data_IF_449989142710
#
_entry.id   IF_449989142710
#
_cell.length_a   1.000
_cell.length_b   1.000
_cell.length_c   1.000
_cell.angle_alpha   90.00
_cell.angle_beta   90.00
_cell.angle_gamma   90.00
#
_symmetry.space_group_name_H-M   'P 1'
#
loop_
_entity.id
_entity.type
_entity.pdbx_description
1 polymer ?
#
# COMPACT_ATOMS: atom_id res chain seq x y z
N UNK A 1 -9.23 -62.74 73.08
CA UNK A 1 -8.40 -63.97 71.88
C UNK A 1 -8.71 -63.25 70.70
N UNK A 2 -7.91 -63.11 70.24
CA UNK A 2 -6.27 -63.39 69.68
C UNK A 2 -6.24 -62.65 68.68
N UNK A 3 -4.68 -62.09 68.81
CA UNK A 3 -4.31 -61.10 67.43
C UNK A 3 -4.05 -62.42 66.54
N UNK A 4 -4.21 -62.11 65.34
CA UNK A 4 -3.44 -62.87 64.29
C UNK A 4 -2.55 -61.70 63.17
N UNK A 5 -1.82 -61.15 63.04
CA UNK A 5 -0.95 -60.94 61.62
C UNK A 5 -0.69 -61.61 61.20
N UNK A 6 -0.88 -61.59 59.45
CA UNK A 6 -0.49 -62.30 58.40
C UNK A 6 0.17 -61.09 57.84
N UNK A 7 1.59 -61.83 57.47
CA UNK A 7 2.80 -60.63 56.74
C UNK A 7 2.35 -60.78 55.45
N UNK A 8 2.57 -59.66 54.72
CA UNK A 8 2.89 -59.08 53.59
C UNK A 8 3.63 -60.93 52.74
N UNK A 9 2.86 -60.55 50.91
CA UNK A 9 3.28 -61.23 50.14
C UNK A 9 3.77 -59.72 48.98
N UNK A 10 5.01 -59.59 48.51
CA UNK A 10 5.58 -59.15 47.69
C UNK A 10 4.50 -58.65 46.35
N UNK A 11 3.62 -57.74 46.16
CA UNK A 11 3.74 -57.70 44.66
C UNK A 11 4.78 -56.49 44.16
N UNK A 12 5.57 -57.36 43.14
CA UNK A 12 6.43 -56.10 41.97
C UNK A 12 5.15 -55.11 41.55
N UNK A 13 5.87 -54.22 41.88
CA UNK A 13 5.18 -52.85 41.51
C UNK A 13 5.53 -53.19 39.69
N UNK A 14 4.50 -53.61 39.08
CA UNK A 14 4.48 -53.34 37.56
C UNK A 14 3.99 -52.02 37.71
N UNK A 15 4.70 -50.57 37.47
CA UNK A 15 4.34 -49.48 37.39
C UNK A 15 3.56 -49.36 35.89
N UNK A 16 2.64 -49.64 36.03
CA UNK A 16 1.76 -49.34 34.61
C UNK A 16 1.80 -47.77 34.13
N UNK A 17 2.87 -47.74 33.02
CA UNK A 17 2.42 -46.68 32.73
C UNK A 17 1.56 -45.88 32.38
N UNK A 18 1.14 -44.88 32.84
CA UNK A 18 -0.44 -44.52 32.44
C UNK A 18 0.05 -43.47 31.33
N UNK A 19 -0.52 -44.22 29.77
CA UNK A 19 -0.21 -43.50 29.24
C UNK A 19 -1.25 -42.13 28.58
N UNK A 20 -0.67 -41.22 28.37
CA UNK A 20 -1.72 -39.90 28.29
C UNK A 20 -2.25 -40.36 26.67
N UNK A 21 -3.75 -39.94 26.92
CA UNK A 21 -4.21 -40.17 25.16
C UNK A 21 -5.08 -38.68 25.07
N UNK A 22 -4.76 -37.96 23.79
CA UNK A 22 -5.57 -36.74 23.35
C UNK A 22 -6.73 -36.75 23.43
N UNK A 23 -7.23 -36.78 24.66
CA UNK A 23 -9.25 -36.99 24.92
C UNK A 23 -8.92 -35.94 25.63
N UNK A 24 -10.47 -35.19 25.56
CA UNK A 24 -10.66 -33.81 26.51
C UNK A 24 -11.90 -34.72 28.07
N UNK A 25 -12.26 -35.82 27.66
CA UNK A 25 -13.65 -36.01 28.08
C UNK A 25 -13.16 -37.06 29.71
N UNK A 26 -12.14 -37.48 29.14
CA UNK A 26 -11.71 -39.04 29.70
C UNK A 26 -11.00 -38.41 31.35
N UNK A 27 -10.82 -39.10 32.76
CA UNK A 27 -10.07 -38.77 33.50
C UNK A 27 -8.81 -39.79 33.20
N UNK A 28 -7.38 -39.44 33.00
CA UNK A 28 -6.27 -40.33 32.48
C UNK A 28 -5.59 -40.41 33.73
N UNK A 29 -5.56 -39.36 35.10
CA UNK A 29 -5.08 -39.74 36.34
C UNK A 29 -3.68 -38.91 36.12
N UNK A 30 -3.51 -37.93 35.31
CA UNK A 30 -2.28 -37.13 34.99
C UNK A 30 -2.70 -35.82 35.49
N UNK A 31 -2.22 -34.64 36.27
CA UNK A 31 -2.22 -33.14 36.56
C UNK A 31 -2.48 -32.54 35.55
N UNK A 32 -3.83 -32.02 36.19
CA UNK A 32 -4.04 -30.79 35.23
C UNK A 32 -3.28 -30.19 34.08
N UNK A 33 -2.21 -30.21 34.69
CA UNK A 33 -1.28 -29.06 33.81
C UNK A 33 -0.01 -29.74 33.50
N UNK A 34 -0.70 -31.08 33.39
CA UNK A 34 0.71 -32.24 32.70
C UNK A 34 0.58 -31.74 30.44
N UNK A 35 2.00 -31.86 30.54
CA UNK A 35 1.94 -31.94 28.79
C UNK A 35 3.00 -33.06 28.45
N UNK A 36 2.01 -34.17 27.26
CA UNK A 36 3.10 -34.86 27.42
C UNK A 36 4.40 -34.43 26.31
N UNK A 37 5.09 -35.02 26.48
CA UNK A 37 6.19 -35.16 25.71
C UNK A 37 6.23 -35.32 23.82
N UNK A 38 4.93 -35.97 24.14
CA UNK A 38 4.69 -35.93 22.31
C UNK A 38 3.89 -34.61 22.02
N UNK A 39 3.79 -34.02 23.09
CA UNK A 39 2.70 -32.70 22.69
C UNK A 39 3.18 -32.04 21.21
N UNK A 40 4.25 -31.69 21.28
CA UNK A 40 5.24 -30.64 19.91
C UNK A 40 5.06 -31.48 19.21
N UNK A 41 4.94 -32.77 18.83
CA UNK A 41 5.10 -33.42 17.75
C UNK A 41 4.36 -33.94 16.45
N UNK A 42 3.08 -33.35 16.75
CA UNK A 42 2.15 -32.71 15.88
C UNK A 42 2.24 -31.67 15.52
N UNK A 43 2.84 -30.70 15.64
CA UNK A 43 3.43 -28.87 15.81
C UNK A 43 4.01 -29.06 14.24
N UNK A 44 2.39 -29.08 13.87
CA UNK A 44 2.80 -28.98 12.34
C UNK A 44 3.29 -27.16 11.98
N UNK A 45 4.57 -27.19 11.71
CA UNK A 45 5.60 -25.31 11.28
C UNK A 45 5.11 -25.36 10.19
N UNK A 46 4.76 -24.03 9.38
CA UNK A 46 5.13 -23.64 8.53
C UNK A 46 4.32 -24.37 7.47
N UNK A 47 3.15 -24.92 7.28
CA UNK A 47 2.71 -25.19 6.31
C UNK A 47 1.68 -25.06 5.50
N UNK A 48 2.23 -23.16 5.32
CA UNK A 48 2.08 -22.52 3.83
C UNK A 48 3.12 -21.87 3.83
N UNK A 49 4.11 -22.36 4.17
CA UNK A 49 5.00 -21.57 3.62
C UNK A 49 5.64 -21.30 2.35
N UNK A 50 5.19 -20.04 1.66
CA UNK A 50 5.30 -19.49 0.02
C UNK A 50 6.99 -19.43 0.56
N UNK A 51 7.72 -20.12 -1.16
CA UNK A 51 9.03 -19.50 -1.53
C UNK A 51 8.87 -18.53 -2.44
N UNK A 52 9.48 -17.31 -2.13
CA UNK A 52 9.29 -16.34 -3.11
C UNK A 52 10.29 -16.58 -4.26
N UNK A 53 10.72 -16.35 -5.14
CA UNK A 53 12.07 -16.11 -6.07
C UNK A 53 12.26 -14.32 -5.76
N UNK A 54 13.59 -14.08 -5.72
CA UNK A 54 14.16 -12.61 -6.05
C UNK A 54 13.22 -12.01 -7.18
N UNK A 55 13.11 -12.64 -8.28
CA UNK A 55 12.59 -11.82 -9.31
C UNK A 55 11.12 -11.71 -9.05
N UNK A 56 10.08 -12.64 -8.09
CA UNK A 56 8.92 -12.21 -7.49
C UNK A 56 8.68 -10.80 -6.99
N UNK A 57 9.73 -11.18 -6.26
CA UNK A 57 9.92 -10.44 -5.08
C UNK A 57 9.96 -8.86 -5.41
N UNK A 58 11.62 -8.25 -6.43
CA UNK A 58 11.38 -7.50 -7.86
C UNK A 58 10.65 -6.77 -8.07
N UNK A 59 9.61 -8.04 -9.15
CA UNK A 59 8.43 -7.39 -9.52
C UNK A 59 7.16 -6.92 -8.85
N UNK A 60 7.21 -7.49 -7.68
CA UNK A 60 6.27 -6.98 -6.55
C UNK A 60 6.58 -5.90 -6.06
N UNK A 61 7.80 -5.15 -5.91
CA UNK A 61 8.32 -3.74 -5.48
C UNK A 61 7.80 -3.06 -6.67
N UNK A 62 8.11 -3.40 -8.07
CA UNK A 62 7.59 -2.05 -8.52
C UNK A 62 6.15 -1.05 -8.52
N UNK A 63 5.24 -2.05 -8.26
CA UNK A 63 3.94 -1.45 -7.19
C UNK A 63 4.41 -0.44 -6.90
N UNK A 64 5.13 -0.66 -5.29
CA UNK A 64 5.34 0.39 -4.41
C UNK A 64 6.15 1.46 -5.12
N UNK A 65 6.83 1.36 -6.41
CA UNK A 65 7.13 2.54 -6.89
C UNK A 65 6.84 3.41 -7.75
N UNK A 66 6.05 2.77 -8.17
CA UNK A 66 4.84 3.49 -8.94
C UNK A 66 3.78 4.42 -8.06
N UNK A 67 3.46 4.00 -6.91
CA UNK A 67 3.19 5.13 -6.09
C UNK A 67 3.81 5.95 -5.70
N UNK A 68 5.10 5.31 -5.04
CA UNK A 68 5.93 6.75 -4.86
C UNK A 68 6.36 7.50 -6.12
N UNK A 69 6.75 7.06 -6.87
CA UNK A 69 6.30 8.28 -7.84
C UNK A 69 5.52 8.89 -8.45
N UNK A 70 4.17 8.40 -8.57
CA UNK A 70 3.17 9.23 -8.37
C UNK A 70 2.88 10.26 -7.57
N UNK A 71 3.17 10.06 -6.69
CA UNK A 71 3.28 11.37 -5.34
C UNK A 71 4.23 12.11 -5.64
N UNK A 72 5.62 11.97 -6.19
CA UNK A 72 6.74 12.24 -6.61
C UNK A 72 6.13 13.16 -7.68
N UNK A 73 5.39 13.05 -9.18
CA UNK A 73 4.89 13.75 -9.78
C UNK A 73 3.83 14.65 -9.69
N UNK A 74 3.10 13.96 -8.55
CA UNK A 74 2.13 14.98 -8.02
C UNK A 74 2.80 16.34 -7.30
N UNK A 75 3.62 16.17 -6.68
CA UNK A 75 3.65 17.00 -5.72
C UNK A 75 5.00 18.13 -7.04
N UNK A 76 5.51 17.33 -8.29
CA UNK A 76 6.01 18.55 -8.51
C UNK A 76 5.19 19.37 -9.33
N UNK A 77 4.41 19.11 -9.97
CA UNK A 77 3.07 18.98 -10.98
C UNK A 77 2.25 20.65 -9.74
N UNK A 78 2.21 20.06 -8.44
CA UNK A 78 2.23 21.27 -7.50
C UNK A 78 3.21 22.57 -7.74
N UNK A 79 4.34 22.13 -7.25
CA UNK A 79 5.47 23.16 -7.52
C UNK A 79 5.30 23.96 -8.93
N UNK A 80 5.34 23.46 -9.93
CA UNK A 80 5.34 24.13 -11.12
C UNK A 80 3.84 25.36 -11.40
N UNK A 81 2.52 24.74 -10.38
CA UNK A 81 1.65 25.36 -10.38
C UNK A 81 2.04 26.53 -9.79
N UNK A 82 2.28 26.20 -8.48
CA UNK A 82 2.12 27.44 -7.60
C UNK A 82 3.62 28.31 -7.95
N UNK A 83 4.76 27.80 -9.22
CA UNK A 83 5.80 29.14 -9.57
C UNK A 83 5.37 30.26 -9.83
N UNK A 84 4.23 30.92 -9.51
CA UNK A 84 3.47 32.36 -9.87
C UNK A 84 4.03 32.80 -11.66
N UNK A 85 4.31 31.64 -12.71
CA UNK A 85 4.09 31.73 -14.34
C UNK A 85 2.64 31.37 -14.64
N UNK A 86 2.03 32.14 -15.47
CA UNK A 86 0.83 32.07 -15.88
C UNK A 86 1.12 31.23 -17.27
N UNK A 87 1.69 31.45 -18.08
CA UNK A 87 2.31 30.71 -19.15
C UNK A 87 2.26 29.13 -18.88
N UNK A 88 2.86 28.81 -17.93
CA UNK A 88 3.39 27.16 -17.72
C UNK A 88 2.17 26.73 -17.29
N UNK A 89 1.65 27.50 -15.91
CA UNK A 89 0.38 26.95 -15.26
C UNK A 89 -0.78 26.72 -16.59
N UNK A 90 -1.07 27.58 -17.42
CA UNK A 90 -2.11 27.46 -18.69
C UNK A 90 -1.59 25.76 -19.28
N UNK A 91 -0.45 26.06 -19.75
CA UNK A 91 0.56 24.17 -20.27
C UNK A 91 0.32 23.15 -19.76
N UNK A 92 0.00 23.12 -17.98
CA UNK A 92 -0.18 22.33 -17.49
C UNK A 92 -1.37 22.02 -17.44
N UNK A 93 -2.34 22.56 -17.39
CA UNK A 93 -3.64 22.62 -17.10
C UNK A 93 -4.23 22.27 -18.38
N UNK A 94 -3.77 22.66 -19.40
CA UNK A 94 -4.10 21.73 -21.05
C UNK A 94 -3.50 20.40 -21.05
N UNK A 95 -2.76 20.19 -20.56
CA UNK A 95 -1.78 19.25 -20.33
C UNK A 95 -2.39 17.86 -19.43
N UNK A 96 -2.95 18.28 -18.10
CA UNK A 96 -3.58 17.75 -17.05
C UNK A 96 -5.07 17.03 -17.99
N UNK A 97 -5.99 18.76 -18.31
CA UNK A 97 -7.18 17.34 -19.51
C UNK A 97 -6.88 16.74 -20.86
N UNK A 98 -5.68 16.96 -21.39
CA UNK A 98 -5.54 15.73 -22.38
C UNK A 98 -5.04 14.54 -21.72
N UNK A 99 -4.51 14.71 -20.45
CA UNK A 99 -4.10 13.20 -19.98
C UNK A 99 -5.54 12.80 -19.23
N UNK A 100 -6.16 13.48 -18.41
CA UNK A 100 -7.27 12.94 -18.20
C UNK A 100 -8.34 12.20 -19.46
N UNK A 101 -8.62 13.03 -20.64
CA UNK A 101 -8.89 12.23 -21.47
C UNK A 101 -8.51 11.00 -22.04
N UNK A 102 -6.88 10.81 -21.98
CA UNK A 102 -6.37 9.81 -22.76
C UNK A 102 -7.03 8.40 -21.37
N UNK A 103 -6.59 8.90 -20.27
CA UNK A 103 -6.81 7.83 -19.42
C UNK A 103 -8.55 7.22 -19.28
N UNK A 104 -9.37 8.62 -19.41
CA UNK A 104 -10.47 7.84 -19.18
C UNK A 104 -10.94 7.03 -21.08
N UNK A 105 -10.37 7.69 -21.97
CA UNK A 105 -10.12 6.87 -23.43
C UNK A 105 -10.25 5.25 -23.14
N UNK A 106 -9.04 5.59 -22.51
CA UNK A 106 -8.04 4.04 -22.22
C UNK A 106 -8.82 3.13 -21.65
N UNK A 107 -9.66 3.83 -20.54
CA UNK A 107 -10.65 2.69 -19.50
C UNK A 107 -11.83 2.28 -19.90
N UNK A 108 -12.34 2.94 -21.07
CA UNK A 108 -13.37 2.45 -21.80
C UNK A 108 -12.85 1.79 -22.68
N UNK A 109 -12.03 2.20 -23.42
CA UNK A 109 -11.40 0.91 -24.35
C UNK A 109 -11.25 -0.56 -23.82
N UNK A 110 -10.66 -0.61 -23.10
CA UNK A 110 -10.24 -1.95 -21.97
C UNK A 110 -11.48 -2.61 -21.18
N UNK A 111 -12.52 -1.63 -20.77
CA UNK A 111 -13.93 -2.32 -20.34
C UNK A 111 -14.93 -1.72 -21.07
N UNK A 112 -15.63 -2.08 -22.31
CA UNK A 112 -16.65 -1.72 -23.32
C UNK A 112 -18.23 -2.31 -22.31
N UNK A 113 -18.37 -1.72 -21.51
CA UNK A 113 -19.31 -1.67 -20.88
C UNK A 113 -20.53 -0.73 -21.10
N UNK A 114 -21.85 -0.78 -20.64
CA UNK A 114 -22.97 0.16 -20.16
C UNK A 114 -22.95 0.64 -19.02
N UNK A 115 -21.91 0.43 -18.17
CA UNK A 115 -21.61 0.68 -16.91
C UNK A 115 -20.56 2.07 -17.29
N UNK A 116 -19.62 2.29 -18.56
CA UNK A 116 -19.20 3.30 -18.73
C UNK A 116 -19.59 4.63 -19.23
N UNK A 117 -20.46 4.75 -19.59
CA UNK A 117 -21.94 5.98 -19.20
C UNK A 117 -21.93 6.74 -18.41
N UNK A 118 -22.35 5.90 -17.55
CA UNK A 118 -23.03 6.27 -16.15
C UNK A 118 -21.53 6.71 -15.41
N UNK A 119 -20.30 5.83 -15.74
CA UNK A 119 -18.81 6.04 -15.32
C UNK A 119 -18.57 7.53 -15.95
N UNK A 120 -18.87 8.16 -17.26
CA UNK A 120 -18.49 9.52 -17.73
C UNK A 120 -19.29 10.11 -17.27
N UNK A 121 -20.97 9.71 -16.80
CA UNK A 121 -21.77 11.05 -16.00
C UNK A 121 -21.67 11.62 -14.91
N UNK A 122 -20.82 10.37 -14.00
CA UNK A 122 -19.62 10.22 -12.88
C UNK A 122 -19.15 11.33 -12.78
N UNK A 123 -18.03 10.79 -14.21
CA UNK A 123 -16.58 11.83 -14.41
C UNK A 123 -16.95 13.12 -13.93
N UNK A 124 -18.08 13.65 -14.66
CA UNK A 124 -18.75 14.90 -15.20
C UNK A 124 -18.88 15.33 -13.80
N UNK A 125 -19.85 14.91 -13.00
CA UNK A 125 -20.42 15.17 -11.73
C UNK A 125 -19.04 15.58 -11.04
N UNK A 126 -18.15 14.65 -11.15
CA UNK A 126 -17.05 14.73 -10.14
C UNK A 126 -16.28 16.03 -10.28
N UNK A 127 -15.85 16.46 -11.61
CA UNK A 127 -15.57 17.51 -12.51
C UNK A 127 -16.19 18.88 -12.12
N UNK A 128 -17.65 18.95 -12.33
CA UNK A 128 -18.40 20.10 -11.97
C UNK A 128 -18.71 20.36 -10.42
N UNK A 129 -18.92 18.72 -9.25
CA UNK A 129 -18.41 19.08 -8.09
C UNK A 129 -16.80 19.99 -7.50
N UNK A 130 -16.11 19.25 -8.40
CA UNK A 130 -14.66 19.68 -8.37
C UNK A 130 -14.58 21.51 -8.07
N UNK A 131 -15.50 21.91 -9.42
CA UNK A 131 -15.08 23.40 -9.53
C UNK A 131 -15.97 24.32 -8.51
N UNK A 132 -17.28 23.90 -8.20
CA UNK A 132 -17.93 24.40 -7.00
C UNK A 132 -16.97 24.20 -5.71
N UNK A 133 -16.35 23.13 -5.86
CA UNK A 133 -15.48 22.78 -4.00
C UNK A 133 -13.95 23.90 -4.16
N UNK A 134 -13.39 24.13 -5.12
CA UNK A 134 -12.20 24.77 -5.33
C UNK A 134 -12.23 25.96 -4.96
N UNK A 135 -13.46 26.85 -4.74
CA UNK A 135 -13.49 27.86 -4.61
C UNK A 135 -13.68 28.22 -2.49
N UNK A 136 -14.52 26.97 -2.67
CA UNK A 136 -14.73 26.97 -1.13
C UNK A 136 -13.53 26.59 -0.61
N UNK A 137 -12.64 25.47 -0.76
CA UNK A 137 -11.46 25.19 -0.33
C UNK A 137 -10.37 26.11 0.24
N UNK A 138 -10.78 26.93 -0.92
CA UNK A 138 -9.04 28.01 -0.81
C UNK A 138 -9.85 29.18 0.77
N UNK A 139 -11.09 29.47 0.57
CA UNK A 139 -11.40 30.34 1.27
C UNK A 139 -11.66 29.96 2.99
N UNK A 140 -11.74 28.18 2.76
CA UNK A 140 -12.12 27.50 4.36
C UNK A 140 -10.46 27.28 5.12
N UNK A 141 -9.67 27.21 4.31
CA UNK A 141 -8.11 26.92 4.81
C UNK A 141 -7.28 28.17 4.68
N UNK A 142 -7.95 29.74 4.15
CA UNK A 142 -6.90 30.44 4.12
C UNK A 142 -6.40 30.87 5.60
N UNK A 143 -7.02 30.40 6.29
CA UNK A 143 -6.67 30.83 7.92
C UNK A 143 -5.80 29.63 8.53
N UNK A 144 -5.26 28.69 7.68
CA UNK A 144 -4.51 27.60 8.18
C UNK A 144 -3.04 27.99 7.76
N UNK A 145 -1.66 27.54 8.60
CA UNK A 145 -0.87 27.94 8.06
C UNK A 145 0.00 26.98 6.86
N UNK A 146 0.72 27.53 5.78
CA UNK A 146 1.68 26.38 5.25
C UNK A 146 2.16 25.46 5.42
N UNK A 147 2.87 26.08 6.76
CA UNK A 147 3.68 24.82 7.32
C UNK A 147 2.96 23.19 7.30
N UNK A 148 1.87 23.74 8.73
CA UNK A 148 0.83 22.41 9.04
C UNK A 148 0.55 21.94 7.43
N UNK A 149 -0.36 22.84 6.64
CA UNK A 149 -0.93 22.44 5.79
C UNK A 149 0.19 21.29 4.85
N UNK A 150 1.61 21.82 4.80
CA UNK A 150 2.68 20.56 4.14
C UNK A 150 3.19 19.39 4.92
N UNK A 151 2.73 19.84 6.59
CA UNK A 151 3.16 18.16 7.61
C UNK A 151 1.64 17.47 7.20
N UNK A 152 0.88 17.95 7.53
CA UNK A 152 -0.56 17.07 6.76
C UNK A 152 -0.76 16.47 5.74
N UNK A 153 -0.40 16.67 4.46
CA UNK A 153 -0.20 16.02 3.02
C UNK A 153 0.87 15.36 3.18
N UNK A 154 2.23 15.70 4.25
CA UNK A 154 3.06 14.90 4.07
C UNK A 154 2.53 13.27 4.58
N UNK A 155 1.88 13.15 5.73
CA UNK A 155 1.41 12.62 6.69
C UNK A 155 0.51 11.73 5.70
N UNK A 156 -1.02 12.42 5.18
CA UNK A 156 -1.04 11.49 4.07
C UNK A 156 -1.28 11.12 3.16
N UNK A 157 0.41 11.46 2.41
CA UNK A 157 1.04 11.02 1.35
C UNK A 157 1.67 9.65 2.23
N UNK A 158 1.61 9.21 3.69
CA UNK A 158 2.28 8.14 4.21
C UNK A 158 1.29 7.26 4.33
N UNK A 159 -0.01 7.57 4.82
CA UNK A 159 -1.13 6.88 5.11
C UNK A 159 -1.68 6.32 4.08
N UNK A 160 -1.20 7.34 2.88
CA UNK A 160 -1.53 6.94 1.42
C UNK A 160 -0.40 5.51 1.15
N UNK A 161 0.60 5.57 1.26
CA UNK A 161 1.58 4.57 1.02
C UNK A 161 1.58 3.27 1.76
N UNK A 162 0.94 3.71 3.07
CA UNK A 162 0.76 2.22 4.33
C UNK A 162 -0.71 1.44 4.01
N UNK A 163 -1.22 2.27 3.69
CA UNK A 163 -2.73 1.49 3.41
C UNK A 163 -3.20 1.18 1.99
N UNK A 164 -2.11 1.64 1.05
CA UNK A 164 -2.64 1.09 -0.46
C UNK A 164 -2.07 -0.12 -0.61
N UNK A 165 -3.33 -0.87 -1.48
CA UNK A 165 -3.15 -2.15 -2.02
C UNK A 165 -1.81 -2.59 -3.10
N UNK A 166 -1.09 -3.20 -2.69
CA UNK A 166 -0.33 -3.43 -3.66
C UNK A 166 -0.52 -5.35 -4.42
N UNK A 167 -1.07 -5.54 -3.82
CA UNK A 167 -1.68 -6.72 -4.34
C UNK A 167 -0.69 -8.28 -3.11
N UNK A 168 -0.22 -7.55 -2.36
CA UNK A 168 -0.10 -8.52 -0.96
C UNK A 168 -1.59 -8.91 0.00
N UNK A 169 -1.09 -10.15 0.35
CA UNK A 169 -2.18 -10.21 1.54
C UNK A 169 -1.81 -10.06 2.56
N UNK A 170 -1.82 -8.55 2.43
CA UNK A 170 -1.28 -8.04 4.00
C UNK A 170 -2.70 -7.74 4.93
N UNK A 171 -2.81 -7.76 6.05
CA UNK A 171 -4.06 -7.40 6.85
C UNK A 171 -4.14 -5.81 7.15
N UNK A 172 -3.17 -4.97 6.78
CA UNK A 172 -3.68 -3.55 6.60
C UNK A 172 -3.57 -2.99 6.49
N UNK A 173 -4.08 -3.32 4.83
CA UNK A 173 -4.47 -2.66 3.48
C UNK A 173 -5.77 -2.52 3.47
N UNK A 174 -6.34 -1.17 3.36
CA UNK A 174 -7.58 -0.45 2.86
C UNK A 174 -7.92 0.53 1.58
N UNK A 175 -8.09 -0.42 0.83
CA UNK A 175 -7.98 0.38 -0.83
C UNK A 175 -8.82 2.67 -0.18
N UNK A 176 -9.86 2.23 0.47
CA UNK A 176 -10.52 3.34 0.39
C UNK A 176 -9.77 4.81 1.57
N UNK A 177 -9.61 3.80 2.57
CA UNK A 177 -8.11 4.99 3.59
C UNK A 177 -7.01 5.16 3.06
N UNK A 178 -6.72 4.85 1.95
CA UNK A 178 -5.22 5.00 1.14
C UNK A 178 -5.51 5.92 -0.14
N UNK A 179 -7.03 5.75 -0.83
CA UNK A 179 -7.15 6.81 -1.92
C UNK A 179 -8.15 7.95 -0.65
N UNK A 180 -8.32 7.94 -0.25
CA UNK A 180 -8.94 9.33 0.62
C UNK A 180 -8.41 10.15 1.57
N UNK A 181 -7.38 9.40 1.71
CA UNK A 181 -5.60 10.27 2.35
C UNK A 181 -4.83 10.91 1.45
N UNK A 182 -4.48 10.72 -0.13
CA UNK A 182 -4.32 10.88 -1.03
C UNK A 182 -4.75 11.97 -1.70
N UNK A 183 -6.37 11.93 -1.78
CA UNK A 183 -7.08 12.99 -2.16
C UNK A 183 -7.26 14.11 -1.23
N UNK A 184 -7.56 13.83 0.41
CA UNK A 184 -7.23 15.16 0.73
C UNK A 184 -5.91 15.70 0.77
N UNK A 185 -4.90 15.12 0.98
CA UNK A 185 -3.49 15.64 0.54
C UNK A 185 -3.60 16.87 -0.22
N UNK A 186 -4.13 16.43 -1.68
CA UNK A 186 -3.89 16.96 -2.86
C UNK A 186 -5.25 18.09 -2.59
N UNK A 187 -6.39 18.23 -1.66
CA UNK A 187 -7.37 19.40 -1.56
C UNK A 187 -6.57 19.99 -0.48
N UNK A 188 -5.45 19.63 0.71
CA UNK A 188 -4.69 20.68 0.90
C UNK A 188 -3.58 21.66 0.18
N UNK A 189 -3.36 20.96 -0.46
CA UNK A 189 -2.28 21.36 -1.48
C UNK A 189 -2.98 22.21 -2.59
N UNK A 190 -3.93 22.03 -3.42
CA UNK A 190 -4.91 22.55 -4.17
C UNK A 190 -5.09 24.27 -3.33
N UNK A 191 -5.66 23.82 -1.99
CA UNK A 191 -5.83 25.12 -1.40
C UNK A 191 -5.10 26.27 -1.12
N UNK A 192 -3.46 26.21 -1.31
CA UNK A 192 -2.29 27.08 -1.39
C UNK A 192 -2.31 27.56 -2.97
N UNK A 193 -3.23 27.27 -3.83
CA UNK A 193 -2.48 27.76 -5.40
C UNK A 193 -3.62 29.00 -5.51
N UNK A 194 -2.64 30.09 -5.85
CA UNK A 194 -3.28 31.20 -5.75
C UNK A 194 -4.47 31.65 -7.07
N UNK A 195 -4.61 30.71 -8.15
CA UNK A 195 -6.10 30.76 -8.54
C UNK A 195 -6.35 29.52 -8.69
N UNK A 196 -8.39 30.02 -9.24
CA UNK A 196 -8.94 29.05 -8.81
C UNK A 196 -9.10 27.68 -10.15
N UNK A 197 -8.27 28.23 -11.04
CA UNK A 197 -8.08 27.33 -11.86
C UNK A 197 -7.15 26.37 -11.89
N UNK A 198 -5.79 26.59 -11.51
CA UNK A 198 -4.77 25.79 -10.92
C UNK A 198 -4.98 24.90 -9.84
N UNK A 199 -6.10 25.33 -8.95
CA UNK A 199 -6.43 24.59 -7.64
C UNK A 199 -7.57 23.49 -8.52
N UNK A 200 -8.18 23.34 -9.12
CA UNK A 200 -9.21 22.53 -10.41
C UNK A 200 -7.84 21.83 -10.61
N UNK A 201 -7.50 22.42 -11.88
CA UNK A 201 -6.71 21.52 -12.53
C UNK A 201 -5.49 20.54 -11.15
N UNK A 202 -5.19 20.63 -10.37
CA UNK A 202 -4.30 19.95 -9.17
C UNK A 202 -5.14 18.46 -8.90
N UNK A 203 -6.25 19.31 -8.88
CA UNK A 203 -7.74 18.32 -7.81
C UNK A 203 -7.93 17.41 -9.00
N UNK A 204 -8.36 17.76 -10.58
CA UNK A 204 -8.44 16.74 -11.43
C UNK A 204 -6.97 15.36 -11.58
N UNK A 205 -6.07 16.49 -11.62
CA UNK A 205 -4.72 16.06 -12.04
C UNK A 205 -4.55 14.55 -10.52
N UNK A 206 -4.97 14.75 -9.08
CA UNK A 206 -5.11 14.10 -7.87
C UNK A 206 -5.65 13.01 -8.28
N UNK A 207 -7.12 13.12 -9.09
CA UNK A 207 -8.12 11.69 -9.17
C UNK A 207 -7.40 10.92 -10.32
N UNK A 208 -7.00 11.94 -11.48
CA UNK A 208 -5.76 10.80 -12.51
C UNK A 208 -4.88 10.12 -12.19
N UNK A 209 -4.36 10.43 -11.11
CA UNK A 209 -2.97 9.91 -10.86
C UNK A 209 -3.17 9.09 -9.81
N UNK A 210 -4.26 9.47 -8.25
CA UNK A 210 -4.44 8.30 -7.89
C UNK A 210 -5.18 7.41 -8.09
N UNK A 211 -6.34 7.47 -8.59
CA UNK A 211 -7.34 7.05 -8.59
C UNK A 211 -7.46 6.20 -10.28
N UNK A 212 -7.66 7.62 -11.41
CA UNK A 212 -7.69 6.68 -12.24
C UNK A 212 -6.31 5.97 -12.59
N UNK A 213 -5.38 6.29 -12.69
CA UNK A 213 -4.42 5.77 -13.04
C UNK A 213 -4.38 4.32 -11.97
N UNK A 214 -4.45 4.11 -11.14
CA UNK A 214 -4.51 2.91 -10.25
C UNK A 214 -5.63 1.80 -10.34
N UNK A 215 -6.78 2.38 -11.06
CA UNK A 215 -8.02 1.62 -11.59
C UNK A 215 -7.13 0.61 -12.75
N UNK A 216 -6.42 1.53 -13.66
CA UNK A 216 -5.95 1.23 -14.90
C UNK A 216 -4.88 -0.11 -15.07
N UNK A 217 -4.12 -0.05 -14.18
CA UNK A 217 -3.04 -0.46 -13.18
C UNK A 217 -3.36 -1.81 -12.72
N UNK A 218 -4.56 -1.99 -12.34
CA UNK A 218 -5.36 -3.22 -11.64
C UNK A 218 -6.05 -4.43 -12.50
N UNK A 219 -6.21 -3.32 -14.23
CA UNK A 219 -7.59 -4.03 -15.18
C UNK A 219 -6.28 -4.33 -16.13
N UNK A 220 -4.77 -4.05 -15.98
CA UNK A 220 -3.81 -4.21 -16.70
C UNK A 220 -2.51 -5.10 -15.91
N UNK A 221 -2.89 -6.58 -15.99
CA UNK A 221 -1.96 -6.77 -15.14
C UNK A 221 -0.74 -7.86 -15.63
N UNK A 222 -1.03 -7.91 -16.98
CA UNK A 222 0.33 -8.33 -17.61
C UNK A 222 1.65 -8.03 -17.04
N UNK A 223 2.68 -9.03 -16.92
CA UNK A 223 4.00 -8.92 -16.23
C UNK A 223 4.26 -7.69 -17.35
N UNK A 224 5.03 -8.07 -18.35
CA UNK A 224 5.23 -7.04 -19.48
C UNK A 224 4.89 -5.54 -18.91
N UNK A 225 3.32 -5.44 -19.20
CA UNK A 225 2.97 -4.08 -18.45
C UNK A 225 2.92 -3.14 -17.24
N UNK A 226 3.29 -4.11 -16.59
CA UNK A 226 3.49 -3.60 -15.20
C UNK A 226 5.01 -3.34 -15.20
N UNK A 227 6.20 -4.08 -15.96
CA UNK A 227 6.97 -3.15 -16.14
C UNK A 227 7.63 -2.09 -16.85
N UNK A 228 6.97 -1.90 -18.58
CA UNK A 228 6.48 -1.13 -18.85
C UNK A 228 5.98 0.64 -18.26
N UNK A 229 4.89 0.44 -17.56
CA UNK A 229 4.29 1.58 -16.69
C UNK A 229 5.15 1.53 -15.55
N UNK A 230 6.46 0.94 -15.27
CA UNK A 230 6.97 1.19 -13.87
C UNK A 230 7.72 2.20 -14.45
N UNK A 231 9.06 1.44 -15.70
CA UNK A 231 9.55 2.47 -16.51
C UNK A 231 9.19 4.32 -16.63
N UNK A 232 7.61 3.81 -17.14
CA UNK A 232 7.31 4.83 -17.20
C UNK A 232 7.50 6.12 -16.30
N UNK A 233 6.33 5.60 -15.29
CA UNK A 233 6.58 6.21 -14.22
C UNK A 233 7.94 6.85 -13.13
N UNK A 234 8.80 6.02 -13.64
CA UNK A 234 9.89 6.67 -12.98
C UNK A 234 10.67 7.58 -13.74
N UNK A 235 10.69 7.20 -15.76
CA UNK A 235 11.43 8.05 -16.21
C UNK A 235 10.47 9.41 -15.98
N UNK A 236 9.12 9.78 -15.99
CA UNK A 236 8.50 11.25 -15.95
C UNK A 236 8.72 11.42 -14.80
N UNK A 237 8.82 11.07 -13.47
CA UNK A 237 9.15 11.63 -11.76
C UNK A 237 10.66 11.98 -12.07
N UNK A 238 11.70 11.21 -12.79
CA UNK A 238 12.81 11.57 -13.12
C UNK A 238 13.38 12.97 -13.88
N UNK A 239 12.53 13.10 -14.86
CA UNK A 239 12.68 14.48 -15.57
C UNK A 239 11.95 15.62 -15.16
N UNK A 240 10.70 15.49 -14.29
CA UNK A 240 10.34 16.35 -14.18
C UNK A 240 10.93 17.12 -12.33
N UNK A 241 11.56 15.98 -11.91
CA UNK A 241 12.56 16.49 -10.39
C UNK A 241 13.44 16.92 -11.13
N UNK A 242 14.41 16.68 -12.24
CA UNK A 242 15.36 17.06 -12.71
C UNK A 242 15.19 18.29 -13.57
N UNK A 243 14.49 19.07 -13.70
CA UNK A 243 13.92 20.48 -14.19
C UNK A 243 13.16 21.09 -12.86
N UNK A 244 12.41 20.68 -12.17
CA UNK A 244 11.73 21.44 -11.19
C UNK A 244 13.18 21.42 -9.56
N UNK A 245 13.94 20.70 -9.29
CA UNK A 245 14.77 20.80 -7.99
C UNK A 245 15.87 20.61 -8.23
N UNK A 246 16.95 21.02 -6.70
CA UNK A 246 18.52 21.04 -7.12
C UNK A 246 18.58 19.19 -7.23
N UNK A 247 20.30 19.04 -7.69
CA UNK A 247 20.97 18.06 -7.99
C UNK A 247 20.03 17.00 -6.78
N UNK A 248 20.18 17.71 -5.67
CA UNK A 248 20.01 16.94 -4.20
C UNK A 248 18.79 16.37 -4.18
N UNK A 249 17.45 16.72 -4.40
CA UNK A 249 16.85 16.16 -4.35
C UNK A 249 16.72 14.42 -5.65
N UNK A 250 17.18 15.16 -5.69
CA UNK A 250 17.27 13.73 -7.65
C UNK A 250 18.35 12.88 -7.17
N UNK A 251 19.23 12.85 -6.22
CA UNK A 251 19.95 11.65 -5.76
C UNK A 251 19.23 11.27 -4.51
N UNK A 252 18.26 11.76 -3.54
CA UNK A 252 17.91 11.67 -2.56
C UNK A 252 16.46 10.63 -3.69
N UNK A 253 15.96 10.53 -4.25
CA UNK A 253 15.28 9.62 -4.88
C UNK A 253 15.76 8.78 -5.75
N UNK A 254 16.86 9.04 -6.39
CA UNK A 254 17.29 7.80 -6.93
C UNK A 254 17.82 6.78 -5.99
N UNK A 255 18.53 7.31 -4.75
CA UNK A 255 18.72 6.73 -3.28
C UNK A 255 17.39 6.03 -3.15
N UNK A 256 16.49 6.47 -3.19
CA UNK A 256 15.22 5.55 -2.10
C UNK A 256 14.58 4.64 -3.56
N UNK A 257 14.81 4.76 -5.02
CA UNK A 257 14.62 4.04 -5.48
C UNK A 257 15.33 2.49 -5.54
N UNK A 258 16.74 2.68 -5.69
CA UNK A 258 17.44 1.66 -5.31
C UNK A 258 17.12 1.08 -4.02
N UNK A 259 16.84 1.42 -2.83
CA UNK A 259 16.83 1.07 -1.71
C UNK A 259 15.42 0.13 -2.07
N UNK A 260 14.44 0.41 -2.89
CA UNK A 260 12.93 -0.13 -2.40
C UNK A 260 13.21 -0.99 -3.16
N UNK A 261 13.70 -0.96 -4.92
CA UNK A 261 13.81 -2.13 -5.63
C UNK A 261 14.48 -3.39 -5.23
N UNK A 262 15.73 -2.68 -4.53
CA UNK A 262 17.25 -3.42 -4.80
C UNK A 262 16.97 -3.91 -2.97
N UNK A 263 17.76 -2.87 -2.02
CA UNK A 263 17.93 -3.37 -0.76
C UNK A 263 16.75 -3.97 -0.22
N UNK A 264 15.42 -3.50 -0.01
CA UNK A 264 14.23 -4.10 0.23
C UNK A 264 13.99 -5.68 -0.11
N UNK A 265 13.65 -6.12 -1.58
CA UNK A 265 13.77 -7.18 -2.16
C UNK A 265 14.72 -8.34 -1.43
N UNK A 266 16.07 -7.71 -1.73
CA UNK A 266 17.36 -8.50 -1.07
C UNK A 266 17.20 -9.03 0.55
N UNK A 267 17.10 -7.78 1.19
CA UNK A 267 16.84 -7.83 2.32
C UNK A 267 15.61 -8.82 3.04
N UNK A 268 14.64 -8.44 1.98
CA UNK A 268 13.20 -9.73 2.90
C UNK A 268 13.78 -10.99 1.98
N UNK A 269 14.35 -11.02 1.04
CA UNK A 269 14.75 -12.63 0.50
C UNK A 269 15.90 -13.46 1.53
N UNK A 270 16.89 -12.67 1.46
CA UNK A 270 18.03 -13.17 3.14
C UNK A 270 16.94 -13.26 3.82
N UNK A 271 15.64 -12.53 4.70
CA UNK A 271 14.95 -13.17 5.85
C UNK A 271 14.32 -14.13 5.77
N UNK A 272 13.64 -14.85 4.32
CA UNK A 272 12.93 -15.71 4.25
C UNK A 272 13.96 -17.12 5.21
N UNK A 273 14.98 -16.64 4.81
CA UNK A 273 15.89 -17.73 5.31
C UNK A 273 15.71 -18.42 6.82
N UNK A 274 15.69 -17.39 7.55
CA UNK A 274 15.59 -17.27 8.63
C UNK A 274 14.18 -17.96 9.04
N UNK A 275 12.94 -17.87 8.54
CA UNK A 275 11.66 -18.11 8.81
C UNK A 275 11.67 -20.04 8.84
N UNK A 276 12.79 -20.36 8.21
CA UNK A 276 12.71 -21.71 8.33
C UNK A 276 13.24 -22.29 9.88
N UNK A 277 13.96 -21.51 10.66
CA UNK A 277 14.26 -21.99 11.47
C UNK A 277 13.88 -21.07 12.68
N UNK A 278 12.88 -20.14 12.71
CA UNK A 278 11.95 -19.79 13.70
C UNK A 278 11.05 -20.92 14.38
N UNK A 279 11.61 -21.62 15.49
CA UNK A 279 11.20 -22.83 16.16
C UNK A 279 10.09 -22.56 17.12
#
# INVERSE_FOLDING_TARGET
>A
MTITRTTKSGKTDHKETIEWKKVLYERQGVKDHYVPPSFLKDLRKNVNLQKYELKDCILSSTALTQEICSIVIFIVVFLYLDSGRPQLSIAICISIAVITLFLYSTLIFVSPSNDVINELKSAAIFLISGLAVSPILKTLTETISTDTIYAMVTVMMLVHLTFYDYGAKAAIVSTPVALNAAIFGGVCLASRLSTTYDAFALLIFASDIFVLSAILRRRVQTENWKICLTVFYWSTSFTLLSIACPLIYLLLFIVLLVCINFICPLGFYRCQKYKEYVS
#
